data_IF_196213036030
#
_entry.id   IF_196213036030
#
_cell.length_a   1.000
_cell.length_b   1.000
_cell.length_c   1.000
_cell.angle_alpha   90.00
_cell.angle_beta   90.00
_cell.angle_gamma   90.00
#
_symmetry.space_group_name_H-M   'P 1'
#
loop_
_entity.id
_entity.type
_entity.pdbx_description
1 polymer ?
#
# COMPACT_ATOMS: atom_id res chain seq x y z
N UNK A 1 19.52 -18.96 -0.92
CA UNK A 1 20.20 -18.63 0.40
C UNK A 1 21.85 -18.40 -0.11
N UNK A 2 21.98 -19.27 -1.01
CA UNK A 2 23.52 -19.54 -1.12
C UNK A 2 24.30 -18.34 -1.80
N UNK A 3 23.31 -17.64 -2.89
CA UNK A 3 23.88 -16.53 -3.16
C UNK A 3 23.95 -14.97 -2.22
N UNK A 4 22.77 -15.07 -1.64
CA UNK A 4 22.86 -13.97 -0.41
C UNK A 4 23.72 -14.41 0.51
N UNK A 5 24.57 -15.41 1.21
CA UNK A 5 25.55 -16.13 1.65
C UNK A 5 27.01 -15.64 0.74
N UNK A 6 26.70 -15.63 -0.18
CA UNK A 6 28.02 -15.15 -1.57
C UNK A 6 27.78 -13.69 -1.43
N UNK A 7 27.01 -12.75 -1.21
CA UNK A 7 27.13 -11.47 -1.05
C UNK A 7 27.84 -11.27 0.01
N UNK A 8 26.93 -11.66 1.47
CA UNK A 8 27.21 -11.10 2.60
C UNK A 8 29.09 -11.39 2.70
N UNK A 9 29.43 -12.36 2.29
CA UNK A 9 31.19 -12.72 2.21
C UNK A 9 31.77 -11.69 1.22
N UNK A 10 31.26 -11.48 0.04
CA UNK A 10 31.82 -10.47 -0.90
C UNK A 10 31.91 -9.19 0.05
N UNK A 11 31.01 -8.54 0.84
CA UNK A 11 31.19 -7.39 1.42
C UNK A 11 32.22 -7.95 2.30
N UNK A 12 32.61 -8.88 2.76
CA UNK A 12 33.56 -8.81 3.92
C UNK A 12 35.02 -8.58 3.52
N UNK A 13 35.32 -8.94 2.49
CA UNK A 13 36.95 -9.22 1.40
C UNK A 13 36.73 -7.41 0.51
N UNK A 14 35.08 -6.78 0.41
CA UNK A 14 35.58 -5.91 -0.17
C UNK A 14 36.20 -4.50 0.65
N UNK A 15 37.43 -3.76 -0.06
CA UNK A 15 38.04 -2.48 -0.04
C UNK A 15 37.28 -1.51 1.12
N UNK A 16 37.63 -0.76 2.14
CA UNK A 16 37.20 0.22 3.12
C UNK A 16 37.35 1.28 2.42
N UNK A 17 36.88 2.17 2.03
CA UNK A 17 37.74 3.74 1.52
C UNK A 17 36.67 4.85 2.47
N UNK A 18 37.27 6.21 2.51
CA UNK A 18 37.37 7.26 3.34
C UNK A 18 35.57 7.35 3.47
N UNK A 19 34.76 7.09 2.44
CA UNK A 19 33.50 7.62 2.25
C UNK A 19 32.53 6.09 2.59
N UNK A 20 33.37 4.81 2.33
CA UNK A 20 32.67 3.83 3.14
C UNK A 20 32.99 3.13 3.94
N UNK A 21 32.49 3.15 5.19
CA UNK A 21 32.76 2.58 6.36
C UNK A 21 32.57 0.88 6.85
N UNK A 22 33.19 0.16 7.16
CA UNK A 22 33.01 -0.92 7.16
C UNK A 22 31.61 -1.64 7.41
N UNK A 23 31.08 -1.11 8.38
CA UNK A 23 29.66 -0.83 8.92
C UNK A 23 28.62 -0.93 7.45
N UNK A 24 28.99 0.33 6.93
CA UNK A 24 28.20 0.13 5.97
C UNK A 24 27.99 -0.71 4.78
N UNK A 25 29.26 -1.32 4.49
CA UNK A 25 29.45 -2.41 3.56
C UNK A 25 28.38 -3.43 4.06
N UNK A 26 28.66 -3.85 5.39
CA UNK A 26 28.01 -4.96 5.79
C UNK A 26 26.10 -4.77 5.78
N UNK A 27 25.80 -3.76 6.05
CA UNK A 27 24.31 -2.98 5.55
C UNK A 27 24.17 -3.19 4.53
N UNK A 28 24.91 -2.81 3.99
CA UNK A 28 24.37 -2.88 2.23
C UNK A 28 24.43 -4.10 2.04
N UNK A 29 25.34 -5.33 2.84
CA UNK A 29 25.33 -6.57 2.28
C UNK A 29 23.83 -7.37 2.87
N UNK A 30 23.81 -7.11 3.68
CA UNK A 30 22.60 -7.35 4.73
C UNK A 30 21.86 -7.21 3.90
N UNK A 31 20.82 -6.44 3.33
CA UNK A 31 20.09 -5.39 2.36
C UNK A 31 19.79 -6.17 1.27
N UNK A 32 20.96 -6.26 0.45
CA UNK A 32 21.01 -7.05 -0.71
C UNK A 32 20.64 -8.30 -1.07
N UNK A 33 21.15 -9.05 0.22
CA UNK A 33 20.75 -10.14 0.89
C UNK A 33 19.24 -10.96 1.19
N UNK A 34 19.20 -9.71 1.77
CA UNK A 34 17.58 -9.59 1.82
C UNK A 34 16.49 -9.33 0.23
N UNK A 35 17.00 -8.79 -0.22
CA UNK A 35 15.96 -8.52 -1.56
C UNK A 35 16.56 -9.77 -2.21
N UNK A 36 17.40 -10.66 -2.72
CA UNK A 36 17.72 -11.43 -3.03
C UNK A 36 16.41 -13.16 -2.56
N UNK A 37 16.84 -12.70 -1.11
CA UNK A 37 15.80 -14.10 -0.48
C UNK A 37 14.44 -13.65 -0.77
N UNK A 38 13.96 -12.35 -0.82
CA UNK A 38 12.76 -11.59 -0.93
C UNK A 38 12.03 -12.31 -2.75
N UNK A 39 13.06 -11.57 -3.75
CA UNK A 39 13.18 -12.58 -4.71
C UNK A 39 12.93 -13.60 -5.25
N UNK A 40 13.71 -14.07 -4.69
CA UNK A 40 13.66 -15.75 -4.90
C UNK A 40 13.04 -16.97 -4.12
N UNK A 41 12.23 -15.90 -3.20
CA UNK A 41 10.91 -16.57 -2.01
C UNK A 41 11.62 -17.50 -1.31
N UNK A 42 12.51 -17.81 -1.01
CA UNK A 42 13.86 -18.44 -0.41
C UNK A 42 13.09 -18.96 0.87
N UNK A 43 12.61 -17.39 1.57
CA UNK A 43 12.05 -18.07 3.12
C UNK A 43 10.84 -17.29 3.12
N UNK A 44 9.59 -17.34 4.13
CA UNK A 44 8.77 -16.27 4.62
C UNK A 44 9.03 -15.13 4.44
N UNK A 45 8.84 -14.07 3.80
CA UNK A 45 9.09 -12.50 3.94
C UNK A 45 9.26 -12.32 5.82
N UNK A 46 8.51 -12.55 6.62
CA UNK A 46 9.06 -11.95 8.30
C UNK A 46 10.00 -12.70 8.81
N UNK A 47 10.41 -13.75 8.52
CA UNK A 47 11.80 -14.79 8.52
C UNK A 47 12.75 -13.85 7.99
N UNK A 48 12.96 -13.57 6.92
CA UNK A 48 14.23 -12.45 6.19
C UNK A 48 14.08 -11.36 6.68
N UNK A 49 13.54 -10.71 7.36
CA UNK A 49 13.66 -9.76 7.65
C UNK A 49 13.85 -9.60 9.45
N UNK A 50 13.67 -10.37 10.05
CA UNK A 50 14.01 -11.18 11.41
C UNK A 50 15.33 -11.41 11.03
N UNK A 51 15.26 -12.34 10.18
CA UNK A 51 17.25 -12.56 10.06
C UNK A 51 18.09 -11.44 9.67
N UNK A 52 17.80 -10.21 8.72
CA UNK A 52 18.40 -9.19 8.66
C UNK A 52 18.73 -8.27 9.98
N UNK A 53 17.50 -7.83 10.40
CA UNK A 53 17.70 -7.47 11.93
C UNK A 53 18.60 -7.89 12.88
N UNK A 54 18.53 -9.03 12.87
CA UNK A 54 19.48 -10.10 13.75
C UNK A 54 21.06 -9.93 13.10
N UNK A 55 21.09 -9.76 11.94
CA UNK A 55 22.59 -9.86 11.13
C UNK A 55 23.04 -8.48 11.39
N UNK A 56 21.95 -7.41 11.42
CA UNK A 56 22.73 -6.05 11.56
C UNK A 56 23.35 -5.75 13.24
N UNK A 57 22.73 -6.69 13.83
CA UNK A 57 23.45 -6.52 15.42
C UNK A 57 24.77 -7.83 15.64
N UNK A 58 25.01 -8.85 14.89
CA UNK A 58 26.20 -9.59 14.65
C UNK A 58 27.14 -9.13 13.89
N UNK A 59 26.80 -8.20 13.10
CA UNK A 59 27.85 -8.04 12.24
C UNK A 59 28.19 -6.26 13.15
N UNK A 60 27.62 -6.12 14.34
CA UNK A 60 27.66 -4.40 14.73
C UNK A 60 27.85 -3.36 14.20
N UNK A 61 26.34 -3.56 12.82
CA UNK A 61 26.39 -2.42 12.32
C UNK A 61 25.38 -1.36 12.82
N UNK A 62 24.56 -2.46 14.01
CA UNK A 62 23.47 -1.18 14.97
C UNK A 62 23.82 -2.35 16.42
N UNK A 63 23.76 -1.19 17.43
CA UNK A 63 24.04 -1.92 19.14
C UNK A 63 22.60 -3.26 19.32
N UNK A 64 22.83 -3.92 19.99
CA UNK A 64 21.56 -4.33 20.67
C UNK A 64 20.56 -3.60 21.64
N UNK A 65 21.17 -2.77 22.39
CA UNK A 65 20.46 -1.74 23.10
C UNK A 65 21.25 -0.66 23.35
N UNK A 66 20.16 0.54 23.37
CA UNK A 66 20.53 1.27 24.02
C UNK A 66 19.73 3.27 22.50
N UNK A 67 20.51 3.99 22.51
CA UNK A 67 19.94 4.89 21.24
C UNK A 67 20.18 4.63 20.28
N UNK A 68 19.37 4.49 19.09
CA UNK A 68 19.90 4.26 17.99
C UNK A 68 20.17 2.18 17.67
N UNK A 69 19.54 1.52 18.92
CA UNK A 69 19.61 0.05 18.92
C UNK A 69 18.77 -0.60 18.23
N UNK A 70 18.28 -1.59 17.67
CA UNK A 70 17.49 -2.56 17.56
C UNK A 70 16.23 -2.53 18.09
N UNK A 71 16.58 -2.57 19.39
CA UNK A 71 15.42 -2.63 20.41
C UNK A 71 14.67 -1.15 20.42
N UNK A 72 15.35 -0.11 20.08
CA UNK A 72 14.58 0.93 20.11
C UNK A 72 13.99 1.59 18.68
N UNK A 73 14.07 0.43 17.70
CA UNK A 73 13.57 0.48 16.51
C UNK A 73 11.94 0.17 16.81
N UNK A 74 12.13 -1.39 17.66
CA UNK A 74 10.83 -1.98 18.27
C UNK A 74 10.06 -0.70 18.87
N UNK A 75 10.84 -0.05 19.49
CA UNK A 75 10.16 0.98 20.91
C UNK A 75 9.51 2.08 20.01
N UNK A 76 9.69 2.07 18.85
CA UNK A 76 9.85 3.86 18.24
C UNK A 76 7.87 3.75 17.71
N UNK A 77 7.70 5.08 17.69
CA UNK A 77 6.34 5.63 17.14
C UNK A 77 5.96 5.05 15.99
N UNK A 78 7.00 5.09 14.85
CA UNK A 78 6.95 4.45 13.75
C UNK A 78 6.21 3.06 13.63
N UNK A 79 6.50 2.19 14.75
CA UNK A 79 6.63 1.02 14.80
C UNK A 79 4.89 0.76 15.37
N UNK A 80 5.12 1.48 16.22
CA UNK A 80 3.32 1.46 16.85
C UNK A 80 2.21 1.98 15.84
N UNK A 81 2.41 3.04 15.17
CA UNK A 81 1.62 3.56 13.97
C UNK A 81 1.95 2.46 12.80
N UNK A 82 2.46 1.85 12.81
CA UNK A 82 2.40 0.96 11.85
C UNK A 82 1.37 -0.44 11.56
N UNK A 83 1.51 -1.25 13.45
CA UNK A 83 0.55 -1.73 13.91
C UNK A 83 -0.75 -1.25 14.34
N UNK A 84 -0.92 -0.61 14.43
CA UNK A 84 -2.60 0.82 14.63
C UNK A 84 -2.78 0.68 13.26
N UNK A 85 -2.37 1.26 11.98
CA UNK A 85 -2.46 1.03 10.98
C UNK A 85 -3.10 -0.30 10.14
N UNK A 86 -2.39 -1.45 10.55
CA UNK A 86 -2.51 -2.67 10.06
C UNK A 86 -3.68 -3.07 10.87
N UNK A 87 -3.74 -2.84 12.10
CA UNK A 87 -5.37 -2.93 13.09
C UNK A 87 -6.51 -2.43 12.16
N UNK A 88 -6.37 -1.41 11.55
CA UNK A 88 -6.89 -0.46 11.13
C UNK A 88 -7.95 -0.87 9.91
N UNK A 89 -6.40 -1.72 9.00
CA UNK A 89 -6.71 -2.71 7.52
C UNK A 89 -7.77 -3.53 7.87
N UNK A 90 -7.22 -4.45 8.65
CA UNK A 90 -7.72 -5.58 8.85
C UNK A 90 -9.26 -5.62 9.31
N UNK A 91 -9.53 -4.29 10.11
CA UNK A 91 -10.81 -4.17 10.34
C UNK A 91 -11.87 -3.67 9.21
N UNK A 92 -11.05 -2.95 8.20
CA UNK A 92 -11.51 -2.81 7.20
C UNK A 92 -11.89 -4.01 5.89
N UNK A 93 -10.93 -4.66 6.11
CA UNK A 93 -11.14 -5.87 5.01
C UNK A 93 -12.20 -6.80 5.62
N UNK A 94 -12.70 -6.77 7.07
CA UNK A 94 -13.92 -7.64 7.53
C UNK A 94 -14.83 -6.86 7.15
N UNK A 95 -15.25 -5.84 6.83
CA UNK A 95 -16.09 -5.11 6.28
C UNK A 95 -16.87 -5.12 5.10
N UNK A 96 -18.38 -4.53 4.36
CA UNK A 96 -17.94 -4.42 2.65
C UNK A 96 -18.07 -3.08 2.45
N UNK A 97 -17.51 -2.30 3.09
CA UNK A 97 -17.13 -0.81 3.14
C UNK A 97 -16.31 -0.66 1.72
N UNK A 98 -15.35 -1.31 1.41
CA UNK A 98 -14.75 -1.32 0.15
C UNK A 98 -15.56 -1.53 -0.92
N UNK A 99 -16.23 -1.97 -0.81
CA UNK A 99 -17.29 -2.84 -2.32
C UNK A 99 -18.67 -1.64 -2.10
N UNK A 100 -18.72 -1.08 -0.90
CA UNK A 100 -19.75 0.22 -1.15
C UNK A 100 -19.28 1.54 -1.67
N UNK A 101 -17.84 1.50 -1.29
CA UNK A 101 -17.35 2.75 -1.92
C UNK A 101 -16.86 2.49 -3.85
N UNK A 102 -16.90 0.96 -3.99
CA UNK A 102 -17.08 0.95 -5.17
C UNK A 102 -18.21 1.18 -5.67
N UNK A 103 -19.05 1.03 -5.20
CA UNK A 103 -20.83 1.14 -6.28
C UNK A 103 -21.05 2.25 -6.02
N UNK A 104 -20.70 3.29 -5.03
CA UNK A 104 -21.16 4.43 -5.04
C UNK A 104 -20.19 4.99 -6.38
N UNK A 105 -19.05 4.84 -6.63
CA UNK A 105 -18.07 5.19 -7.79
C UNK A 105 -18.85 4.80 -9.08
N UNK A 106 -18.77 3.49 -8.91
CA UNK A 106 -19.46 3.08 -10.78
C UNK A 106 -20.90 3.68 -10.89
N UNK A 107 -21.60 4.57 -9.99
CA UNK A 107 -22.68 5.18 -10.54
C UNK A 107 -22.19 6.47 -11.50
N UNK A 108 -21.43 6.96 -11.18
CA UNK A 108 -20.65 8.28 -11.84
C UNK A 108 -20.34 8.03 -13.22
N UNK A 109 -19.94 6.21 -13.69
CA UNK A 109 -19.64 5.56 -14.94
C UNK A 109 -20.79 5.86 -16.23
N UNK A 110 -22.27 6.07 -16.02
CA UNK A 110 -23.10 5.75 -16.48
C UNK A 110 -23.17 5.19 -17.59
N UNK A 111 -22.30 3.79 -17.42
CA UNK A 111 -22.20 2.82 -18.75
C UNK A 111 -21.17 3.27 -19.62
N UNK A 112 -20.44 4.08 -19.23
CA UNK A 112 -19.21 4.76 -20.22
C UNK A 112 -18.29 3.00 -19.85
N UNK A 113 -17.55 2.46 -20.66
CA UNK A 113 -16.23 1.66 -20.54
C UNK A 113 -15.14 2.18 -19.91
N UNK A 114 -15.20 3.29 -20.46
CA UNK A 114 -13.42 4.05 -20.35
C UNK A 114 -13.71 4.91 -18.94
N UNK A 115 -15.01 5.56 -19.04
CA UNK A 115 -14.87 5.94 -17.51
C UNK A 115 -15.17 4.85 -16.44
N UNK A 116 -15.95 3.72 -16.63
CA UNK A 116 -16.12 2.72 -15.37
C UNK A 116 -14.27 2.52 -15.13
N UNK A 117 -13.53 2.07 -15.92
CA UNK A 117 -12.03 1.75 -15.43
C UNK A 117 -11.49 3.10 -15.14
N UNK A 118 -11.77 3.88 -14.97
CA UNK A 118 -11.02 5.29 -14.52
C UNK A 118 -11.68 5.59 -13.28
N UNK A 119 -13.08 5.10 -12.87
CA UNK A 119 -13.69 5.26 -11.80
C UNK A 119 -13.45 4.03 -10.72
N UNK A 120 -13.42 2.79 -10.96
CA UNK A 120 -12.76 1.62 -10.54
C UNK A 120 -11.64 2.06 -10.12
N UNK A 121 -11.00 2.35 -10.81
CA UNK A 121 -9.42 2.39 -10.44
C UNK A 121 -9.24 3.35 -9.46
N UNK A 122 -10.14 5.16 -9.42
CA UNK A 122 -10.00 5.64 -8.35
C UNK A 122 -10.67 5.16 -7.13
N UNK A 123 -11.73 4.28 -7.06
CA UNK A 123 -12.21 3.86 -6.05
C UNK A 123 -11.12 2.85 -4.90
N UNK A 124 -10.30 2.05 -6.11
CA UNK A 124 -9.21 1.18 -5.58
C UNK A 124 -8.53 2.09 -4.84
N UNK A 125 -7.99 3.51 -5.18
CA UNK A 125 -7.00 4.63 -4.75
C UNK A 125 -7.82 4.68 -3.23
N UNK A 126 -8.73 5.30 -3.66
CA UNK A 126 -8.99 5.84 -2.00
C UNK A 126 -9.55 4.96 -0.95
N UNK A 127 -9.40 3.79 -1.68
CA UNK A 127 -9.67 2.98 -0.17
C UNK A 127 -8.41 2.22 -0.22
N UNK A 128 -7.66 2.42 -0.95
CA UNK A 128 -5.82 2.36 -0.69
C UNK A 128 -5.08 2.92 0.71
N UNK A 129 -6.04 4.17 0.51
CA UNK A 129 -5.17 5.33 1.26
C UNK A 129 -5.85 4.83 2.70
N UNK A 130 -6.34 4.28 3.18
CA UNK A 130 -6.81 3.58 4.54
C UNK A 130 -6.75 2.14 4.71
N UNK A 131 -6.51 1.28 3.59
CA UNK A 131 -6.57 0.10 3.70
C UNK A 131 -5.08 -0.71 3.34
N UNK A 132 -4.69 -1.68 3.48
CA UNK A 132 -3.76 -2.09 2.72
C UNK A 132 -3.97 -2.55 1.62
N UNK A 133 -2.36 -1.79 0.57
CA UNK A 133 -2.72 -2.03 -0.78
C UNK A 133 -2.80 -3.21 -1.19
N UNK A 134 -2.40 -4.34 -0.57
CA UNK A 134 -2.40 -6.06 -0.94
C UNK A 134 -4.05 -5.88 -1.08
N UNK A 135 -4.50 -5.97 0.43
CA UNK A 135 -5.72 -6.22 0.38
C UNK A 135 -7.07 -5.43 -0.39
N UNK A 136 -6.47 -4.34 -0.60
CA UNK A 136 -7.11 -3.60 -1.32
C UNK A 136 -7.42 -4.30 -3.07
N UNK A 137 -6.03 -4.69 -3.22
CA UNK A 137 -5.65 -5.60 -4.52
C UNK A 137 -6.76 -6.62 -4.72
N UNK A 138 -6.56 -7.63 -3.76
CA UNK A 138 -7.55 -8.66 -3.68
C UNK A 138 -8.37 -8.53 -4.00
N UNK A 139 -9.54 -7.54 -3.30
CA UNK A 139 -10.78 -7.19 -3.04
C UNK A 139 -10.93 -6.77 -4.70
N UNK A 140 -10.41 -5.54 -5.08
CA UNK A 140 -10.85 -4.77 -6.28
C UNK A 140 -10.57 -6.01 -7.53
N UNK A 141 -9.53 -6.72 -7.45
CA UNK A 141 -9.22 -7.37 -8.73
C UNK A 141 -10.10 -8.56 -8.70
N UNK A 142 -10.71 -8.83 -7.68
CA UNK A 142 -12.19 -10.43 -7.59
C UNK A 142 -13.54 -9.21 -8.11
N UNK A 143 -13.57 -8.38 -8.15
CA UNK A 143 -14.27 -7.54 -8.81
C UNK A 143 -14.25 -7.20 -10.17
N UNK A 144 -12.89 -7.06 -10.33
CA UNK A 144 -12.52 -6.94 -12.28
C UNK A 144 -12.18 -8.19 -12.89
N UNK A 145 -11.95 -9.65 -12.19
CA UNK A 145 -12.32 -10.82 -12.59
C UNK A 145 -13.63 -10.64 -12.95
N UNK A 146 -14.92 -10.72 -11.53
CA UNK A 146 -15.45 -11.10 -12.11
C UNK A 146 -15.99 -10.30 -13.27
N UNK A 147 -16.10 -9.21 -13.57
CA UNK A 147 -16.76 -8.17 -14.66
C UNK A 147 -16.24 -8.75 -15.79
N UNK A 148 -15.00 -9.00 -15.66
CA UNK A 148 -13.97 -9.70 -17.19
C UNK A 148 -14.95 -11.12 -17.10
N UNK A 149 -15.26 -12.05 -16.71
CA UNK A 149 -15.92 -12.92 -16.80
C UNK A 149 -17.44 -12.72 -17.65
N UNK A 150 -18.03 -11.84 -16.90
CA UNK A 150 -19.27 -11.86 -17.19
C UNK A 150 -19.31 -10.89 -18.71
N UNK A 151 -18.68 -10.34 -19.07
CA UNK A 151 -17.98 -9.55 -19.82
C UNK A 151 -17.83 -10.68 -21.29
N UNK A 152 -17.44 -12.33 -21.34
CA UNK A 152 -16.79 -12.99 -21.72
C UNK A 152 -15.59 -12.09 -22.80
N UNK A 153 -14.64 -11.83 -22.05
CA UNK A 153 -13.59 -11.50 -22.21
C UNK A 153 -12.54 -12.47 -22.69
N UNK A 154 -11.50 -12.61 -23.72
CA UNK A 154 -10.74 -13.32 -23.50
C UNK A 154 -9.52 -13.30 -23.50
N UNK A 155 -8.71 -14.88 -22.37
CA UNK A 155 -7.35 -14.02 -22.34
C UNK A 155 -6.76 -13.55 -22.60
N UNK A 156 -5.94 -12.61 -22.46
CA UNK A 156 -4.55 -12.18 -23.47
C UNK A 156 -4.75 -11.47 -24.63
N UNK A 157 -6.06 -11.20 -24.85
CA UNK A 157 -6.38 -10.38 -26.00
C UNK A 157 -7.46 -9.28 -25.57
N UNK A 158 -8.01 -9.29 -24.83
CA UNK A 158 -8.55 -8.35 -24.27
C UNK A 158 -8.32 -6.92 -23.49
N UNK A 159 -8.47 -5.74 -24.21
CA UNK A 159 -8.32 -4.80 -23.55
C UNK A 159 -8.89 -3.95 -22.19
N UNK A 160 -10.16 -4.58 -21.74
CA UNK A 160 -10.71 -4.26 -20.26
C UNK A 160 -9.99 -5.08 -19.56
N UNK A 161 -9.79 -6.63 -20.01
CA UNK A 161 -9.00 -7.20 -19.00
C UNK A 161 -7.12 -6.98 -18.47
N UNK A 162 -6.54 -5.91 -19.65
CA UNK A 162 -5.49 -5.57 -19.27
C UNK A 162 -5.66 -4.17 -17.98
N UNK A 163 -6.46 -3.23 -18.62
CA UNK A 163 -6.80 -2.11 -17.83
C UNK A 163 -7.06 -2.60 -16.49
N UNK A 164 -7.39 -3.83 -16.12
CA UNK A 164 -7.90 -3.94 -14.50
C UNK A 164 -7.11 -4.44 -13.81
N UNK A 165 -6.47 -5.73 -14.86
CA UNK A 165 -5.27 -6.31 -14.01
C UNK A 165 -4.39 -5.44 -13.85
N UNK A 166 -4.00 -4.80 -14.68
CA UNK A 166 -2.55 -3.72 -14.30
C UNK A 166 -2.85 -2.10 -13.53
N UNK A 167 -4.07 -1.94 -14.14
CA UNK A 167 -4.69 -0.75 -13.40
C UNK A 167 -4.64 -0.88 -11.85
N UNK A 168 -5.67 -2.05 -11.55
CA UNK A 168 -6.02 -2.30 -10.29
C UNK A 168 -4.27 -2.42 -9.20
N UNK A 169 -3.61 -3.28 -8.77
CA UNK A 169 -2.43 -2.86 -8.40
C UNK A 169 -1.74 -1.82 -8.22
N UNK A 170 -1.27 -0.97 -9.34
CA UNK A 170 -0.74 -0.16 -9.39
C UNK A 170 -1.77 1.14 -9.01
N UNK A 171 -2.74 0.98 -9.09
CA UNK A 171 -3.35 2.62 -8.36
C UNK A 171 -3.75 2.19 -6.61
N UNK A 172 -3.58 0.94 -6.59
CA UNK A 172 -3.80 0.29 -4.47
C UNK A 172 -2.58 1.13 -4.74
N UNK A 173 -1.26 0.72 -5.11
CA UNK A 173 0.35 1.35 -4.74
C UNK A 173 0.37 2.65 -4.40
N UNK A 174 -0.56 3.43 -5.38
CA UNK A 174 -0.49 4.96 -5.98
C UNK A 174 -1.37 5.64 -4.88
N UNK A 175 -2.74 4.76 -4.44
CA UNK A 175 -3.80 5.63 -3.26
C UNK A 175 -2.91 5.47 -2.44
N UNK A 176 -2.28 4.50 -1.65
CA UNK A 176 -1.33 3.91 -0.60
C UNK A 176 -0.92 5.35 -0.31
N UNK A 177 -0.40 6.07 -0.99
CA UNK A 177 0.54 7.11 -1.02
C UNK A 177 -0.39 8.32 -0.19
N UNK A 178 -1.72 8.21 -0.37
CA UNK A 178 -2.59 9.89 -0.55
C UNK A 178 -2.39 10.09 1.20
N UNK A 179 -2.81 8.89 2.20
CA UNK A 179 -2.37 8.93 3.92
C UNK A 179 -0.72 8.57 4.55
N UNK A 180 -0.25 9.20 5.55
CA UNK A 180 0.69 8.36 6.05
C UNK A 180 0.00 6.89 6.38
N UNK A 181 -1.03 6.33 6.69
CA UNK A 181 -1.53 5.20 7.27
C UNK A 181 -1.76 4.12 5.65
N UNK A 182 -1.55 4.54 4.99
CA UNK A 182 -1.87 4.11 3.38
C UNK A 182 -0.62 2.78 3.25
N UNK A 183 0.25 3.02 3.64
CA UNK A 183 1.21 2.23 3.53
C UNK A 183 2.37 2.56 4.66
N UNK A 184 3.23 1.65 5.03
CA UNK A 184 4.73 1.84 6.22
C UNK A 184 5.38 2.77 5.52
N UNK A 185 6.12 2.77 4.52
CA UNK A 185 6.78 2.91 3.70
C UNK A 185 6.37 4.87 3.97
N UNK A 186 5.42 5.60 4.01
CA UNK A 186 4.96 6.97 4.11
C UNK A 186 5.62 7.30 5.76
N UNK A 187 5.51 6.50 6.40
CA UNK A 187 5.69 6.85 8.00
C UNK A 187 7.27 6.87 7.71
N UNK A 188 7.78 5.56 7.64
CA UNK A 188 9.58 5.83 7.21
C UNK A 188 9.81 7.16 6.62
N UNK A 189 9.23 7.56 5.44
CA UNK A 189 9.66 9.04 5.12
C UNK A 189 9.37 9.89 6.18
N UNK A 190 8.47 10.27 6.51
CA UNK A 190 8.09 10.91 7.38
C UNK A 190 9.18 10.86 8.50
N UNK A 191 9.54 10.01 9.36
CA UNK A 191 10.55 9.76 10.43
C UNK A 191 11.63 9.98 10.07
N UNK A 192 12.22 9.61 8.52
CA UNK A 192 13.32 10.05 7.92
C UNK A 192 13.80 11.26 7.82
N UNK A 193 13.07 12.38 7.43
CA UNK A 193 12.92 13.53 7.13
C UNK A 193 13.16 14.20 8.07
N UNK A 194 12.27 14.10 9.55
CA UNK A 194 12.30 14.48 10.95
C UNK A 194 13.75 14.37 11.27
N UNK A 195 14.40 13.22 11.35
CA UNK A 195 15.70 13.22 11.82
C UNK A 195 16.54 13.20 11.03
N UNK A 196 16.65 13.68 10.02
CA UNK A 196 18.03 14.12 9.16
C UNK A 196 17.66 15.63 8.31
N UNK A 197 16.33 16.06 8.46
CA UNK A 197 16.53 17.23 7.40
C UNK A 197 15.53 18.34 8.82
N UNK A 198 15.08 17.61 9.58
CA UNK A 198 14.61 18.48 10.93
C UNK A 198 13.10 18.90 10.69
N UNK A 199 12.73 18.31 9.22
CA UNK A 199 11.41 18.73 8.73
C UNK A 199 10.10 17.61 9.36
N UNK A 200 9.24 18.40 10.16
CA UNK A 200 8.37 17.24 10.86
C UNK A 200 7.19 18.23 9.91
N UNK A 201 6.27 16.60 9.38
CA UNK A 201 5.57 16.38 8.64
C UNK A 201 4.27 16.13 9.25
N UNK A 202 3.40 16.83 9.30
CA UNK A 202 2.18 16.04 10.24
C UNK A 202 0.95 14.77 9.21
N UNK A 203 0.56 14.60 10.15
CA UNK A 203 -0.65 13.81 9.06
C UNK A 203 -1.25 14.45 8.29
N UNK A 204 -2.49 15.81 8.29
CA UNK A 204 -2.56 16.81 7.58
C UNK A 204 -1.72 17.37 6.89
N UNK A 205 -0.73 17.57 7.12
CA UNK A 205 0.55 18.27 5.42
C UNK A 205 0.43 17.22 4.91
N UNK A 206 0.94 15.94 5.13
CA UNK A 206 0.97 14.77 4.23
C UNK A 206 0.17 14.61 3.22
N UNK A 207 -1.39 14.71 3.90
CA UNK A 207 -2.31 14.29 3.12
C UNK A 207 -2.82 15.81 2.07
N UNK A 208 -2.51 16.81 2.04
CA UNK A 208 -2.82 18.02 1.62
C UNK A 208 -1.64 17.82 0.39
N UNK A 209 -0.72 17.53 0.96
CA UNK A 209 0.45 16.99 -0.46
C UNK A 209 -0.04 16.35 -1.46
N UNK A 210 0.09 15.28 -0.26
CA UNK A 210 -0.44 13.91 -1.26
C UNK A 210 -0.93 13.39 -1.97
N UNK A 211 -2.23 13.73 -1.39
CA UNK A 211 -4.07 13.24 -2.08
C UNK A 211 -4.12 13.81 -3.07
N UNK A 212 -3.89 15.20 -3.82
CA UNK A 212 -4.10 15.86 -4.83
C UNK A 212 -3.08 15.38 -5.80
N UNK A 213 -1.84 14.68 -5.78
CA UNK A 213 -0.66 14.22 -6.66
C UNK A 213 -1.49 12.78 -6.86
N UNK A 214 -1.33 11.87 -5.65
CA UNK A 214 -1.88 10.49 -6.20
C UNK A 214 -3.42 10.58 -7.11
N UNK A 215 -4.10 11.17 -6.55
CA UNK A 215 -6.04 11.69 -7.45
C UNK A 215 -5.92 11.94 -8.73
N UNK A 216 -4.92 12.59 -8.94
CA UNK A 216 -4.61 13.15 -10.46
C UNK A 216 -3.54 11.98 -11.29
N UNK A 217 -2.93 11.41 -10.43
CA UNK A 217 -1.93 10.48 -10.71
C UNK A 217 -2.77 9.46 -11.35
N UNK A 218 -3.47 8.62 -10.87
CA UNK A 218 -4.63 7.70 -10.94
C UNK A 218 -5.69 7.72 -12.17
N UNK A 219 -6.25 9.51 -11.97
CA UNK A 219 -6.82 9.54 -12.80
C UNK A 219 -6.29 9.60 -14.27
N UNK A 220 -4.66 10.20 -14.44
CA UNK A 220 -4.27 10.15 -15.64
C UNK A 220 -3.87 8.96 -16.17
N UNK A 221 -3.25 7.95 -15.60
CA UNK A 221 -2.75 6.17 -14.82
C UNK A 221 -4.20 5.70 -15.80
N UNK A 222 -5.45 5.75 -15.65
CA UNK A 222 -6.47 5.21 -15.86
C UNK A 222 -7.04 5.92 -17.40
N UNK A 223 -6.65 7.05 -17.49
CA UNK A 223 -7.25 7.43 -18.91
C UNK A 223 -6.12 6.63 -19.97
N UNK A 224 -4.70 7.00 -19.83
CA UNK A 224 -3.69 6.34 -20.49
C UNK A 224 -4.25 4.84 -20.83
N UNK A 225 -4.03 4.37 -19.72
CA UNK A 225 -4.52 2.86 -19.93
C UNK A 225 -5.67 2.88 -21.32
N UNK A 226 -6.71 3.21 -20.68
CA UNK A 226 -7.58 3.49 -21.66
C UNK A 226 -7.72 3.90 -23.17
N UNK A 227 -6.79 4.62 -23.34
CA UNK A 227 -6.34 5.08 -24.46
C UNK A 227 -5.20 3.67 -24.87
N UNK A 228 -4.18 3.44 -24.15
CA UNK A 228 -3.39 2.51 -24.81
C UNK A 228 -3.71 1.23 -24.99
N UNK A 229 -5.05 0.87 -24.25
CA UNK A 229 -5.36 -1.08 -24.20
C UNK A 229 -6.83 -0.76 -24.77
N UNK A 230 -7.17 0.21 -24.93
CA UNK A 230 -9.21 0.39 -25.59
C UNK A 230 -9.93 -0.57 -24.91
N UNK A 231 -10.08 -0.32 -23.98
CA UNK A 231 -11.13 -1.12 -23.12
C UNK A 231 -12.59 -1.33 -24.12
N UNK A 232 -13.00 -3.12 -24.18
CA UNK A 232 -14.24 -3.36 -25.14
C UNK A 232 -15.37 -2.54 -24.36
N UNK A 233 -16.44 -2.43 -25.01
CA UNK A 233 -18.14 -2.10 -24.39
C UNK A 233 -18.23 -3.23 -23.67
N UNK A 234 -18.39 -2.99 -22.39
CA UNK A 234 -19.45 -3.47 -21.11
C UNK A 234 -20.31 -3.77 -21.53
N UNK A 235 -20.74 -4.66 -21.93
CA UNK A 235 -22.38 -5.62 -22.05
C UNK A 235 -23.46 -5.27 -20.84
N UNK A 236 -24.58 -4.85 -20.95
CA UNK A 236 -25.62 -4.53 -19.73
C UNK A 236 -25.63 -5.54 -18.99
N UNK A 237 -25.67 -6.95 -19.46
CA UNK A 237 -25.34 -8.20 -18.48
C UNK A 237 -24.50 -8.31 -17.82
N UNK A 238 -23.13 -7.66 -17.88
CA UNK A 238 -21.80 -7.88 -17.00
C UNK A 238 -21.93 -6.51 -16.19
N UNK A 239 -22.72 -5.36 -16.74
CA UNK A 239 -23.12 -4.49 -15.60
C UNK A 239 -23.97 -4.73 -14.49
N UNK A 240 -25.02 -5.33 -15.13
CA UNK A 240 -26.01 -5.41 -13.77
C UNK A 240 -25.83 -7.06 -13.21
N UNK A 241 -24.62 -7.40 -13.52
CA UNK A 241 -23.86 -8.77 -12.13
C UNK A 241 -23.17 -7.91 -11.77
N UNK A 242 -22.26 -7.07 -12.28
CA UNK A 242 -21.26 -6.05 -11.22
C UNK A 242 -22.28 -5.68 -10.22
N UNK A 243 -23.33 -4.80 -10.49
CA UNK A 243 -24.21 -4.17 -9.33
C UNK A 243 -25.17 -5.20 -8.68
N UNK A 244 -25.07 -6.01 -9.33
CA UNK A 244 -25.76 -7.52 -8.37
C UNK A 244 -24.67 -7.63 -7.69
N UNK A 245 -23.67 -8.23 -7.36
CA UNK A 245 -22.49 -8.45 -6.42
C UNK A 245 -21.90 -7.47 -5.47
N UNK A 246 -22.11 -6.16 -5.92
CA UNK A 246 -22.40 -4.93 -4.95
C UNK A 246 -23.51 -4.31 -4.17
N UNK A 247 -24.61 -5.14 -4.57
CA UNK A 247 -25.85 -4.88 -3.62
C UNK A 247 -26.53 -6.16 -2.67
N UNK A 248 -25.54 -7.04 -3.05
CA UNK A 248 -25.73 -8.66 -2.15
C UNK A 248 -25.84 -8.00 -0.69
N UNK A 249 -24.64 -7.09 -0.60
CA UNK A 249 -24.08 -6.71 0.92
C UNK A 249 -25.23 -6.51 1.70
N UNK A 250 -26.61 -5.82 0.82
CA UNK A 250 -27.43 -5.37 1.49
C UNK A 250 -27.51 -3.62 2.07
N UNK A 251 -28.43 -3.44 3.29
CA UNK A 251 -28.13 -2.45 4.36
C UNK A 251 -26.87 -2.38 5.29
N UNK A 252 -26.39 -1.20 5.34
CA UNK A 252 -25.40 -0.90 6.71
C UNK A 252 -25.08 -1.70 8.06
N UNK A 253 -24.21 -2.61 7.61
CA UNK A 253 -24.39 -3.91 9.44
C UNK A 253 -23.95 -2.68 10.43
N UNK A 254 -24.23 -3.43 11.68
CA UNK A 254 -23.66 -2.45 12.65
C UNK A 254 -22.44 -3.06 13.03
N UNK A 255 -21.40 -3.95 12.43
CA UNK A 255 -20.13 -3.51 12.22
C UNK A 255 -19.96 -2.68 11.65
N UNK A 256 -20.19 -2.91 10.12
CA UNK A 256 -20.02 -1.59 9.50
C UNK A 256 -20.20 0.11 10.28
N UNK A 257 -20.75 0.28 10.46
CA UNK A 257 -21.19 1.51 11.17
C UNK A 257 -20.35 1.65 12.48
N UNK A 258 -20.14 1.00 13.54
CA UNK A 258 -19.09 0.72 14.40
C UNK A 258 -17.44 0.90 13.73
N UNK A 259 -17.30 -0.13 12.40
CA UNK A 259 -15.77 0.29 11.85
C UNK A 259 -15.34 1.68 11.52
N UNK A 260 -16.88 2.35 10.54
CA UNK A 260 -16.78 3.67 10.30
C UNK A 260 -16.49 4.97 11.30
N UNK A 261 -17.34 4.58 12.46
CA UNK A 261 -17.47 5.55 13.63
C UNK A 261 -15.49 5.37 14.39
N UNK A 262 -14.93 4.04 14.73
CA UNK A 262 -14.02 4.53 14.96
C UNK A 262 -13.01 4.66 13.81
N UNK A 263 -12.49 4.17 12.58
CA UNK A 263 -11.76 4.89 11.69
C UNK A 263 -11.64 6.38 11.73
N UNK A 264 -13.23 7.12 11.96
CA UNK A 264 -13.18 8.32 11.49
C UNK A 264 -13.23 9.04 12.62
N UNK A 265 -12.98 8.71 14.19
CA UNK A 265 -12.43 9.09 15.28
C UNK A 265 -11.01 8.93 15.25
N UNK A 266 -10.71 7.74 14.99
CA UNK A 266 -9.14 7.84 14.75
C UNK A 266 -9.01 8.73 13.62
N UNK A 267 -9.33 8.98 12.69
CA UNK A 267 -8.81 10.18 11.27
C UNK A 267 -9.06 11.39 11.76
N UNK A 268 -10.29 11.70 12.94
CA UNK A 268 -10.48 12.71 13.30
C UNK A 268 -8.95 13.21 14.53
N UNK A 269 -8.91 12.29 15.53
CA UNK A 269 -8.02 12.10 16.11
C UNK A 269 -6.63 13.01 15.28
N UNK A 270 -6.32 12.33 14.63
CA UNK A 270 -4.83 12.45 14.10
C UNK A 270 -4.66 13.82 13.00
N UNK A 271 -5.74 14.06 12.14
CA UNK A 271 -5.80 15.48 11.75
C UNK A 271 -5.70 16.89 13.15
N UNK A 272 -6.64 16.32 14.25
CA UNK A 272 -6.79 17.18 15.16
C UNK A 272 -4.89 17.27 15.92
N UNK A 273 -4.67 16.29 16.02
CA UNK A 273 -3.31 15.94 16.55
C UNK A 273 -2.69 17.35 15.80
N UNK A 274 -2.43 17.56 15.18
CA UNK A 274 -1.86 19.03 13.86
C UNK A 274 -1.96 20.61 14.71
N UNK A 275 -3.22 20.35 15.73
CA UNK A 275 -3.68 21.42 16.16
C UNK A 275 -3.68 21.54 17.49
N UNK A 276 -3.71 20.50 18.21
CA UNK A 276 -3.98 20.31 19.74
C UNK A 276 -2.71 19.79 20.43
N UNK A 277 -1.57 20.01 21.14
CA UNK A 277 -0.65 19.58 21.06
C UNK A 277 -0.55 18.11 22.17
N UNK A 278 -1.75 17.46 22.88
CA UNK A 278 -2.57 16.59 23.95
C UNK A 278 -2.10 15.94 22.90
N UNK A 279 -2.18 15.66 21.58
CA UNK A 279 -1.66 14.15 21.07
C UNK A 279 -0.53 14.08 20.39
N UNK A 280 0.59 14.91 20.65
CA UNK A 280 1.85 14.53 20.28
C UNK A 280 2.33 13.48 20.99
#
# INVERSE_FOLDING_TARGET
VVIAVVIMLLMTVFPTNDHVTRAGLYAMGIFLAAIVMWICDSMPMCVTAILAIFMLSVFKVLPLSGDGSVYYLFGGTAFFFAIATFVVSIALENTCIPLRICSAMIKISKGNSKLLVVVLLLATGITSSVMSNLSTCIIYMNLGLALIHANKCEPGESGLAKCLMIGIPCCAGIGGLITPAGTPGNILIIQLLSENAGINISFAQWILLMAPLAIVSIIMFGFWETLVFKPEKISTEAMDELKSKLEEHGKLNNKEWKTMIVIGAMLLCWILGTWIKVFD
#
